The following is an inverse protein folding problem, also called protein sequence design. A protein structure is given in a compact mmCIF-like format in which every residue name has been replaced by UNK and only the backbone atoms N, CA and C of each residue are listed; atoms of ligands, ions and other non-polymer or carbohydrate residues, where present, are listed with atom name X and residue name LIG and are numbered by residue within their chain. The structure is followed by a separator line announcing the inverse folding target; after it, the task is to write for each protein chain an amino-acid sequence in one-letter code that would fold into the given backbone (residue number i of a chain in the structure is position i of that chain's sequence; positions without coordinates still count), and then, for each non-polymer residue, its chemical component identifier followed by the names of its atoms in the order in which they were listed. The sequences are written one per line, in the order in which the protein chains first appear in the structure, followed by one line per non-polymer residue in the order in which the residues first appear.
data_IF_571403843640
#
_entry.id   IF_571403843640
#
_cell.length_a   1.000
_cell.length_b   1.000
_cell.length_c   1.000
_cell.angle_alpha   90.00
_cell.angle_beta   90.00
_cell.angle_gamma   90.00
#
_symmetry.space_group_name_H-M   'P 1'
#
loop_
_entity.id
_entity.type
_entity.pdbx_description
1 polymer ?
#
# COMPACT_ATOMS: atom_id res chain seq x y z
N UNK A 1 -15.43 -0.37 2.42
CA UNK A 1 -14.34 -0.57 1.50
C UNK A 1 -13.15 -0.61 3.00
N UNK A 2 -12.29 -1.69 2.97
CA UNK A 2 -11.80 -2.24 4.00
C UNK A 2 -10.37 -1.52 3.02
N UNK A 3 -9.34 -1.19 3.99
CA UNK A 3 -8.22 -0.87 3.10
C UNK A 3 -6.93 -1.42 4.11
N UNK A 4 -5.96 -2.28 2.79
CA UNK A 4 -5.34 -3.35 3.70
C UNK A 4 -3.86 -2.81 3.64
N UNK A 5 -3.18 -3.13 4.59
CA UNK A 5 -1.84 -2.74 4.70
C UNK A 5 -0.57 -3.20 5.20
N UNK A 6 0.81 -3.48 4.72
CA UNK A 6 1.70 -4.36 5.20
C UNK A 6 2.76 -3.39 5.59
N UNK A 7 3.88 -3.68 6.91
CA UNK A 7 4.06 -3.23 7.56
C UNK A 7 5.64 -4.13 6.99
N UNK A 8 6.79 -3.57 6.71
CA UNK A 8 8.31 -4.38 6.67
C UNK A 8 9.10 -3.75 7.34
N UNK A 9 9.49 -4.72 8.67
CA UNK A 9 10.43 -3.81 10.19
C UNK A 9 11.64 -5.08 9.50
N UNK A 10 12.56 -4.24 10.47
CA UNK A 10 13.85 -4.11 9.98
C UNK A 10 14.35 -5.27 10.96
N UNK A 11 15.11 -6.27 10.82
CA UNK A 11 15.71 -7.08 11.69
C UNK A 11 16.00 -8.68 11.07
N UNK A 12 17.17 -9.00 11.50
CA UNK A 12 18.14 -10.08 11.07
C UNK A 12 18.92 -10.01 11.90
N UNK A 13 19.46 -11.14 12.50
CA UNK A 13 20.91 -12.30 13.70
C UNK A 13 21.44 -11.63 14.35
N UNK A 14 21.67 -12.54 15.60
CA UNK A 14 21.84 -12.05 16.97
C UNK A 14 23.31 -12.73 17.24
N UNK A 15 23.85 -12.72 18.27
CA UNK A 15 24.45 -13.58 18.88
C UNK A 15 24.63 -12.95 20.70
N UNK A 16 24.68 -13.53 21.29
CA UNK A 16 23.87 -13.82 23.01
C UNK A 16 24.77 -12.94 24.16
N UNK A 17 24.13 -12.44 24.92
CA UNK A 17 24.20 -12.91 26.44
C UNK A 17 23.01 -12.01 27.44
N UNK A 18 22.54 -12.99 28.10
CA UNK A 18 21.40 -12.79 28.92
C UNK A 18 21.46 -11.49 30.11
N UNK A 19 20.09 -11.22 30.48
CA UNK A 19 19.42 -10.24 31.39
C UNK A 19 20.01 -9.46 31.84
N UNK A 20 19.62 -8.32 32.83
CA UNK A 20 18.64 -7.28 33.69
C UNK A 20 17.88 -6.45 33.69
N UNK A 21 16.88 -6.61 34.23
CA UNK A 21 16.50 -5.16 34.49
C UNK A 21 15.65 -3.64 33.94
N UNK A 22 15.08 -3.31 33.58
CA UNK A 22 14.32 -2.17 34.33
C UNK A 22 13.12 -1.84 33.13
N UNK A 23 12.11 -1.11 34.22
CA UNK A 23 11.12 0.16 33.75
C UNK A 23 9.68 0.05 32.74
N UNK A 24 8.83 0.59 33.29
CA UNK A 24 7.76 0.60 32.50
C UNK A 24 7.08 1.04 31.36
N UNK A 25 6.94 0.46 30.08
CA UNK A 25 6.95 0.87 28.81
C UNK A 25 5.66 1.24 28.63
N UNK A 26 5.56 2.03 27.64
CA UNK A 26 4.36 2.74 27.50
C UNK A 26 3.29 2.21 26.89
N UNK A 27 1.91 2.55 27.28
CA UNK A 27 0.59 1.95 26.43
C UNK A 27 0.53 1.98 25.38
N UNK A 28 1.11 0.99 24.59
CA UNK A 28 0.86 1.06 23.04
C UNK A 28 -0.52 0.27 22.82
N UNK A 29 -1.92 0.87 22.45
CA UNK A 29 -3.34 0.10 22.61
C UNK A 29 -4.17 1.08 21.99
N UNK A 30 -5.02 0.61 20.50
CA UNK A 30 -5.09 -0.60 20.32
C UNK A 30 -5.32 -0.50 18.73
N UNK A 31 -5.21 -1.46 18.30
CA UNK A 31 -5.57 -1.95 16.98
C UNK A 31 -6.26 -2.54 16.70
N UNK A 32 -7.44 -2.86 16.15
CA UNK A 32 -9.09 -3.45 16.29
C UNK A 32 -9.12 -4.72 15.01
N UNK A 33 -9.06 -5.92 15.55
CA UNK A 33 -8.93 -7.38 15.02
C UNK A 33 -10.48 -7.63 14.37
N UNK A 34 -10.43 -8.19 13.29
CA UNK A 34 -11.54 -9.13 12.50
C UNK A 34 -11.13 -10.32 10.99
N UNK A 35 -11.41 -11.07 10.94
CA UNK A 35 -11.26 -12.03 10.28
C UNK A 35 -10.55 -12.01 9.03
N UNK A 36 -9.32 -12.52 8.75
CA UNK A 36 -8.52 -12.46 7.14
C UNK A 36 -9.32 -13.20 6.20
N UNK A 37 -8.98 -12.84 5.28
CA UNK A 37 -9.67 -13.55 4.31
C UNK A 37 -9.30 -14.98 3.41
N UNK A 38 -9.94 -15.81 3.07
CA UNK A 38 -9.61 -17.66 3.01
C UNK A 38 -8.64 -17.89 2.07
N UNK A 39 -7.81 -16.76 0.77
CA UNK A 39 -7.47 -17.12 0.17
C UNK A 39 -5.95 -17.71 0.64
N UNK A 40 -5.80 -17.40 2.39
CA UNK A 40 -4.90 -17.94 2.97
C UNK A 40 -5.42 -19.14 3.90
N UNK A 41 -4.75 -20.56 3.93
CA UNK A 41 -5.53 -21.64 4.09
C UNK A 41 -5.69 -22.07 5.31
N UNK A 42 -6.70 -21.76 6.02
CA UNK A 42 -7.82 -22.19 6.82
C UNK A 42 -7.01 -22.55 8.39
N UNK A 43 -6.98 -21.20 9.36
CA UNK A 43 -6.47 -21.26 10.52
C UNK A 43 -7.21 -20.09 11.80
N UNK A 44 -8.87 -19.97 11.23
CA UNK A 44 -9.46 -19.23 12.50
C UNK A 44 -8.70 -18.12 12.86
N UNK A 45 -8.40 -16.99 11.80
CA UNK A 45 -7.60 -15.74 12.47
C UNK A 45 -8.29 -14.62 12.20
N UNK A 46 -8.33 -13.71 13.35
CA UNK A 46 -8.57 -12.19 12.93
C UNK A 46 -7.29 -11.61 12.79
N UNK A 47 -7.86 -10.48 11.51
CA UNK A 47 -6.66 -9.63 11.46
C UNK A 47 -6.67 -8.26 11.54
N UNK A 48 -5.55 -7.44 12.05
CA UNK A 48 -5.76 -6.07 11.83
C UNK A 48 -4.12 -5.75 11.72
N UNK A 49 -3.61 -4.93 11.33
CA UNK A 49 -2.13 -4.37 11.54
C UNK A 49 -1.55 -4.12 12.89
N UNK A 50 -1.07 -4.64 13.53
CA UNK A 50 0.12 -4.54 14.63
C UNK A 50 1.44 -4.41 14.11
N UNK A 51 2.12 -3.30 14.72
CA UNK A 51 3.76 -2.96 14.85
C UNK A 51 4.08 -4.16 16.33
N UNK A 52 5.15 -5.04 15.39
CA UNK A 52 5.28 -5.79 16.74
C UNK A 52 7.24 -6.17 16.70
N UNK A 53 7.93 -6.12 17.57
CA UNK A 53 9.56 -5.67 17.47
C UNK A 53 9.51 -7.74 16.40
N UNK A 54 10.39 -7.83 15.49
CA UNK A 54 10.87 -8.86 15.04
C UNK A 54 10.93 -9.65 16.56
N UNK A 55 12.17 -9.12 17.41
CA UNK A 55 12.23 -10.16 18.58
C UNK A 55 12.10 -9.35 19.88
N UNK A 56 11.39 -9.98 20.64
CA UNK A 56 11.06 -9.65 22.22
C UNK A 56 12.42 -9.16 23.16
N UNK A 57 13.26 -9.74 22.91
CA UNK A 57 14.40 -10.19 24.18
C UNK A 57 15.13 -8.96 23.73
N UNK A 58 15.22 -8.42 22.38
CA UNK A 58 16.75 -7.47 22.58
C UNK A 58 16.08 -6.25 21.29
N UNK A 59 14.98 -5.46 21.87
CA UNK A 59 14.27 -4.66 21.08
C UNK A 59 15.81 -3.11 20.67
N UNK A 60 16.15 -3.52 19.60
CA UNK A 60 16.87 -1.94 19.26
C UNK A 60 16.61 -0.88 19.30
N UNK A 61 17.51 -0.39 19.53
CA UNK A 61 17.58 1.28 20.25
C UNK A 61 16.83 1.86 19.27
N UNK A 62 15.25 2.77 20.06
CA UNK A 62 14.51 3.55 19.68
C UNK A 62 14.98 5.11 19.55
N UNK A 63 16.28 5.72 20.17
CA UNK A 63 16.29 6.58 19.84
C UNK A 63 16.95 7.35 18.28
N UNK A 64 16.98 6.00 17.43
CA UNK A 64 17.34 6.38 15.92
C UNK A 64 16.49 6.23 14.91
N UNK A 65 15.01 6.25 15.79
CA UNK A 65 13.90 5.91 14.37
C UNK A 65 13.55 7.43 13.96
N UNK A 66 13.44 7.48 12.57
CA UNK A 66 13.15 8.58 12.30
C UNK A 66 11.34 8.42 12.07
N UNK A 67 10.74 7.45 11.54
CA UNK A 67 9.31 7.40 11.49
C UNK A 67 9.23 6.04 10.52
N UNK A 68 7.57 6.76 10.05
CA UNK A 68 6.90 5.81 9.01
C UNK A 68 7.38 6.49 7.27
N UNK A 69 8.31 5.60 6.26
CA UNK A 69 8.15 5.52 5.14
C UNK A 69 6.84 4.94 4.56
N UNK A 70 6.09 5.74 4.15
CA UNK A 70 4.93 5.32 3.23
C UNK A 70 5.37 5.27 1.80
N UNK A 71 5.23 3.78 0.96
CA UNK A 71 5.41 3.39 -0.59
C UNK A 71 4.78 3.44 -1.09
N UNK A 72 4.55 3.80 -2.66
CA UNK A 72 3.91 3.05 -3.39
C UNK A 72 4.52 2.71 -4.71
N UNK A 73 4.46 1.69 -5.07
CA UNK A 73 5.07 1.31 -6.70
C UNK A 73 4.54 1.26 -7.99
N UNK A 74 3.09 2.24 -7.42
CA UNK A 74 2.63 2.45 -9.10
C UNK A 74 1.61 1.45 -9.90
N UNK A 75 1.63 1.17 -11.27
CA UNK A 75 0.65 0.50 -11.69
C UNK A 75 -0.04 1.79 -12.46
N UNK A 76 -1.27 2.11 -12.16
CA UNK A 76 -2.07 1.83 -10.82
C UNK A 76 -2.15 0.52 -10.96
N UNK A 77 -2.81 -0.64 -10.05
CA UNK A 77 -3.22 -1.98 -9.56
C UNK A 77 -2.14 -2.67 -9.09
N UNK A 78 -1.23 -2.88 -8.85
CA UNK A 78 0.75 -3.31 -7.94
C UNK A 78 -0.17 -2.83 -6.86
N UNK A 79 0.08 -4.29 -6.08
CA UNK A 79 -0.35 -4.36 -4.30
C UNK A 79 0.96 -3.35 -3.60
N UNK A 80 0.63 -2.29 -2.68
CA UNK A 80 1.90 -1.44 -2.25
C UNK A 80 2.09 -3.16 -0.91
N UNK A 81 1.20 -3.55 -0.82
CA UNK A 81 1.55 -4.64 0.05
C UNK A 81 2.81 -5.97 -0.09
N UNK A 82 2.58 -6.15 -1.60
CA UNK A 82 3.12 -7.07 -1.89
C UNK A 82 4.63 -6.43 -2.27
N UNK A 83 4.95 -5.25 -2.44
CA UNK A 83 6.25 -4.53 -2.67
C UNK A 83 6.55 -4.38 -1.47
N UNK A 84 5.74 -4.31 -0.41
CA UNK A 84 6.73 -4.33 1.11
C UNK A 84 7.34 -5.26 1.47
N UNK A 85 6.43 -6.65 1.22
CA UNK A 85 6.91 -8.25 1.11
C UNK A 85 8.10 -8.30 0.82
N UNK A 86 8.19 -7.92 -0.56
CA UNK A 86 9.44 -8.11 -1.47
C UNK A 86 10.35 -7.37 -0.81
N UNK A 87 10.42 -6.06 -0.22
CA UNK A 87 11.47 -5.48 0.07
C UNK A 87 11.76 -6.26 1.49
N UNK A 88 11.21 -6.46 2.11
CA UNK A 88 11.35 -7.46 3.55
C UNK A 88 12.06 -8.60 2.96
N UNK A 89 11.73 -9.41 2.09
CA UNK A 89 12.85 -10.48 1.89
C UNK A 89 13.91 -10.27 0.63
N UNK A 90 14.44 -9.22 0.93
CA UNK A 90 15.45 -8.76 -0.09
C UNK A 90 15.61 -8.99 -1.22
N UNK A 91 14.42 -9.23 -1.73
CA UNK A 91 14.38 -9.10 -3.52
C UNK A 91 13.57 -8.08 -4.33
N UNK A 92 13.50 -6.94 -3.85
CA UNK A 92 13.18 -5.42 -4.48
C UNK A 92 14.12 -4.55 -3.10
N UNK A 93 15.26 -3.98 -3.91
CA UNK A 93 16.19 -3.10 -3.81
C UNK A 93 16.10 -1.99 -3.37
N UNK A 94 14.26 -1.27 -3.63
CA UNK A 94 14.07 0.13 -3.25
C UNK A 94 14.53 0.97 -2.26
N UNK A 95 14.57 0.17 -0.87
CA UNK A 95 15.04 1.25 -0.02
C UNK A 95 16.49 -0.35 0.72
N UNK A 96 17.80 0.72 0.75
CA UNK A 96 18.92 0.22 1.61
C UNK A 96 18.66 -0.24 2.95
N UNK A 97 19.46 -0.80 3.51
CA UNK A 97 19.58 -1.56 5.08
C UNK A 97 19.70 -0.40 5.67
N UNK A 98 19.64 1.08 5.05
CA UNK A 98 19.66 2.16 6.08
C UNK A 98 18.31 2.72 6.28
N UNK A 99 17.44 2.77 5.02
CA UNK A 99 16.25 3.11 5.49
C UNK A 99 15.27 2.23 6.12
N UNK A 100 15.54 0.81 6.05
CA UNK A 100 14.99 0.05 6.67
C UNK A 100 15.07 0.19 8.20
N UNK A 101 16.63 0.31 8.48
CA UNK A 101 16.97 0.19 9.54
C UNK A 101 16.08 1.55 10.84
N UNK A 102 16.08 3.05 9.68
CA UNK A 102 15.92 4.16 10.16
C UNK A 102 13.93 4.32 10.15
N UNK A 103 13.15 3.80 9.31
CA UNK A 103 11.96 3.63 9.14
C UNK A 103 11.10 2.45 9.13
N UNK A 104 10.01 2.95 9.74
CA UNK A 104 9.05 1.65 8.95
C UNK A 104 8.11 1.66 8.00
N UNK A 105 8.71 0.56 6.65
CA UNK A 105 8.36 0.54 5.58
C UNK A 105 6.56 0.16 5.39
N UNK A 106 5.58 1.18 4.91
CA UNK A 106 4.41 1.21 5.08
C UNK A 106 4.07 1.07 3.74
N UNK A 107 3.25 -0.37 3.40
CA UNK A 107 2.47 0.20 2.28
C UNK A 107 1.11 0.10 1.84
N UNK A 108 0.31 0.61 1.50
CA UNK A 108 -1.34 0.71 1.28
C UNK A 108 -1.50 0.32 0.15
N UNK A 109 -2.53 -0.90 0.05
CA UNK A 109 -2.89 -1.30 -1.12
C UNK A 109 -4.16 0.11 -1.27
N UNK A 110 -3.99 0.79 -2.19
CA UNK A 110 -5.50 1.49 -3.11
C UNK A 110 -6.96 0.89 -2.96
N UNK A 111 -7.36 1.57 -2.84
CA UNK A 111 -8.79 1.00 -2.65
C UNK A 111 -8.94 0.39 -4.29
N UNK A 112 -9.75 -1.18 -4.33
CA UNK A 112 -9.60 -1.58 -5.29
C UNK A 112 -8.73 -2.67 -6.01
N UNK A 113 -7.68 -2.85 -4.95
CA UNK A 113 -6.18 -3.14 -5.45
C UNK A 113 -5.74 -3.74 -3.78
N UNK A 114 -5.03 -5.11 -4.47
CA UNK A 114 -4.36 -5.54 -3.80
C UNK A 114 -5.09 -6.07 -2.55
N UNK A 115 -4.96 -6.42 -1.68
CA UNK A 115 -5.60 -6.80 -0.16
C UNK A 115 -6.82 -6.16 0.12
N UNK A 116 -6.88 -4.75 -0.28
CA UNK A 116 -8.24 -3.80 -0.02
C UNK A 116 -9.67 -4.32 -0.83
N UNK A 117 -10.83 -3.86 -0.33
CA UNK A 117 -11.92 -4.22 -1.25
C UNK A 117 -11.75 -3.98 -2.54
N UNK A 118 -11.43 -5.25 -3.40
CA UNK A 118 -10.75 -4.85 -5.13
C UNK A 118 -12.04 -4.92 -6.03
N UNK A 119 -11.55 -4.50 -6.95
CA UNK A 119 -12.63 -4.31 -8.14
C UNK A 119 -12.15 -5.82 -8.74
N UNK A 120 -13.49 -6.59 -9.30
CA UNK A 120 -14.08 -7.72 -9.48
C UNK A 120 -14.71 -7.12 -11.06
N UNK A 121 -14.06 -7.78 -11.93
CA UNK A 121 -14.70 -8.02 -13.46
C UNK A 121 -14.30 -9.65 -13.99
N UNK A 122 -15.76 -10.01 -15.23
CA UNK A 122 -15.33 -11.48 -15.69
C UNK A 122 -14.26 -11.09 -16.10
N UNK A 123 -13.73 -12.42 -15.46
CA UNK A 123 -12.06 -12.33 -16.36
C UNK A 123 -11.90 -13.66 -17.64
N UNK A 124 -13.13 -14.21 -17.97
CA UNK A 124 -13.59 -14.18 -19.32
C UNK A 124 -13.51 -13.39 -20.46
N UNK A 125 -14.62 -12.38 -19.82
CA UNK A 125 -14.51 -11.06 -21.06
C UNK A 125 -12.99 -10.51 -21.16
N UNK A 126 -12.97 -10.37 -19.86
CA UNK A 126 -11.31 -9.44 -19.52
C UNK A 126 -10.43 -10.23 -20.72
N UNK A 127 -10.26 -11.83 -20.58
CA UNK A 127 -8.95 -12.35 -21.19
C UNK A 127 -8.93 -12.51 -23.22
N UNK A 128 -10.34 -12.09 -22.91
CA UNK A 128 -10.35 -12.21 -24.69
C UNK A 128 -9.41 -11.34 -25.18
N UNK A 129 -8.96 -10.31 -24.74
CA UNK A 129 -8.11 -9.11 -25.27
C UNK A 129 -8.94 -8.80 -25.99
N UNK A 130 -8.42 -7.01 -26.42
CA UNK A 130 -8.76 -5.75 -27.84
C UNK A 130 -7.38 -5.90 -27.75
N UNK A 131 -7.12 -5.48 -29.28
CA UNK A 131 -6.37 -4.74 -29.90
C UNK A 131 -5.94 -3.11 -29.07
N UNK A 132 -5.25 -2.55 -28.43
CA UNK A 132 -5.29 -0.99 -28.07
C UNK A 132 -4.89 -0.67 -28.80
N UNK A 133 -4.42 -0.77 -30.43
CA UNK A 133 -3.88 -0.44 -31.83
C UNK A 133 -4.86 -0.30 -32.85
N UNK A 134 -6.20 0.48 -33.27
CA UNK A 134 -7.13 -0.10 -33.65
C UNK A 134 -6.47 1.02 -34.97
N UNK A 135 -6.45 0.44 -36.10
CA UNK A 135 -5.70 0.76 -37.87
C UNK A 135 -6.56 1.74 -38.61
N UNK A 136 -8.43 1.47 -37.94
CA UNK A 136 -9.54 2.22 -39.10
C UNK A 136 -10.76 2.57 -37.89
N UNK A 137 -10.89 3.44 -38.30
CA UNK A 137 -12.20 3.83 -37.60
C UNK A 137 -13.28 2.27 -37.05
N UNK A 138 -13.44 1.59 -38.09
CA UNK A 138 -14.32 -0.06 -37.29
C UNK A 138 -13.70 -0.74 -36.32
N UNK A 139 -12.49 -0.89 -36.57
CA UNK A 139 -11.46 -1.63 -35.69
C UNK A 139 -11.96 -0.70 -34.30
N UNK A 140 -11.34 1.11 -34.40
CA UNK A 140 -11.63 1.98 -32.92
C UNK A 140 -13.28 1.98 -32.51
N UNK A 141 -14.19 1.60 -33.40
CA UNK A 141 -15.59 1.38 -33.12
C UNK A 141 -16.10 0.29 -32.35
N UNK A 142 -15.50 -1.23 -32.85
CA UNK A 142 -14.99 -2.19 -31.76
C UNK A 142 -14.42 -2.39 -30.68
N UNK A 143 -13.45 -1.97 -30.69
CA UNK A 143 -12.64 -1.82 -29.28
C UNK A 143 -13.83 -1.26 -28.40
N UNK A 144 -13.99 0.17 -28.82
CA UNK A 144 -14.93 1.15 -27.88
C UNK A 144 -16.09 0.12 -27.21
N UNK A 145 -16.59 -0.29 -28.15
CA UNK A 145 -17.57 -1.61 -27.78
C UNK A 145 -17.25 -2.21 -26.51
N UNK A 146 -15.97 -3.08 -26.81
CA UNK A 146 -15.77 -4.47 -25.84
C UNK A 146 -15.31 -3.87 -24.73
N UNK A 147 -14.95 -2.11 -24.51
CA UNK A 147 -14.09 -2.03 -23.11
C UNK A 147 -15.49 -1.29 -22.44
N UNK A 148 -16.75 -1.19 -23.21
CA UNK A 148 -17.85 -0.65 -22.88
C UNK A 148 -18.78 -1.40 -21.87
N UNK A 149 -18.48 -2.71 -22.81
CA UNK A 149 -19.02 -4.20 -22.31
C UNK A 149 -18.27 -4.14 -21.00
N UNK A 150 -17.02 -4.42 -20.99
CA UNK A 150 -15.81 -5.43 -19.88
C UNK A 150 -16.42 -4.20 -18.74
N UNK A 151 -16.61 -2.75 -18.97
CA UNK A 151 -16.60 -1.64 -18.18
C UNK A 151 -17.54 -1.67 -17.47
N UNK A 152 -19.27 -2.47 -18.41
CA UNK A 152 -20.42 -1.95 -17.43
C UNK A 152 -20.21 -3.64 -16.01
N UNK A 153 -19.69 -4.53 -17.08
CA UNK A 153 -19.49 -5.88 -16.15
C UNK A 153 -18.83 -5.56 -14.57
N UNK A 154 -17.22 -4.81 -14.93
CA UNK A 154 -16.48 -4.82 -13.92
C UNK A 154 -17.55 -3.91 -12.86
N UNK A 155 -18.43 -3.12 -13.48
CA UNK A 155 -19.23 -2.07 -12.63
C UNK A 155 -20.16 -2.89 -11.89
N UNK A 156 -21.00 -3.92 -12.59
CA UNK A 156 -21.89 -4.69 -12.06
C UNK A 156 -21.04 -5.47 -11.02
N UNK A 157 -20.40 -6.09 -11.20
CA UNK A 157 -19.48 -6.78 -9.97
C UNK A 157 -18.92 -6.35 -9.03
N UNK A 158 -18.55 -4.88 -9.07
CA UNK A 158 -17.46 -4.59 -7.68
C UNK A 158 -18.54 -3.35 -7.32
N UNK A 159 -19.63 -3.25 -8.03
CA UNK A 159 -21.22 -1.96 -7.27
C UNK A 159 -20.11 -0.49 -7.26
N UNK A 160 -20.73 -0.16 -6.00
CA UNK A 160 -20.83 1.40 -6.47
C UNK A 160 -18.87 1.50 -5.90
N UNK A 161 -18.28 0.79 -4.98
CA UNK A 161 -16.68 1.16 -5.43
C UNK A 161 -16.54 1.87 -6.59
N UNK A 162 -16.73 1.67 -7.80
CA UNK A 162 -16.15 1.97 -9.04
C UNK A 162 -16.47 3.23 -9.25
N UNK A 163 -17.24 4.09 -8.54
CA UNK A 163 -17.20 5.42 -8.61
C UNK A 163 -16.69 6.27 -8.03
N UNK A 164 -15.58 5.93 -7.13
CA UNK A 164 -14.74 6.03 -5.97
C UNK A 164 -13.42 5.88 -6.53
N UNK A 165 -12.64 5.31 -7.35
CA UNK A 165 -11.49 4.65 -7.41
C UNK A 165 -10.21 5.85 -7.95
N UNK A 166 -10.53 7.15 -7.63
CA UNK A 166 -9.73 8.25 -8.63
C UNK A 166 -8.92 8.34 -7.51
N UNK A 167 -7.60 9.07 -8.06
CA UNK A 167 -6.47 9.33 -6.94
C UNK A 167 -6.64 9.90 -5.77
N UNK A 168 -8.05 10.97 -6.08
CA UNK A 168 -7.94 11.96 -4.73
C UNK A 168 -8.66 11.31 -3.49
N UNK A 169 -9.12 10.73 -4.04
CA UNK A 169 -9.45 9.22 -3.17
C UNK A 169 -9.07 8.27 -2.22
N UNK A 170 -8.00 8.37 -3.54
CA UNK A 170 -6.36 7.16 -2.76
C UNK A 170 -5.88 8.06 -1.69
N UNK A 171 -5.40 9.24 -2.04
CA UNK A 171 -5.31 10.51 -1.28
C UNK A 171 -5.85 10.90 -0.05
N UNK A 172 -6.83 11.01 0.15
CA UNK A 172 -7.54 10.93 1.23
C UNK A 172 -7.60 9.57 2.46
N UNK A 173 -7.61 8.34 1.73
CA UNK A 173 -6.90 7.38 2.55
C UNK A 173 -6.09 6.96 3.27
N UNK A 174 -4.73 7.58 2.54
CA UNK A 174 -3.84 7.70 2.83
C UNK A 174 -3.56 8.76 3.51
N UNK A 175 -3.97 9.78 3.99
CA UNK A 175 -3.65 10.94 4.84
C UNK A 175 -4.71 10.05 6.57
N UNK A 176 -5.83 9.44 6.03
CA UNK A 176 -6.34 9.10 6.84
C UNK A 176 -5.40 7.90 8.42
N UNK A 177 -4.50 6.73 7.02
CA UNK A 177 -3.72 6.10 7.47
C UNK A 177 -2.94 6.75 8.73
N UNK A 178 -1.94 7.90 7.91
CA UNK A 178 -1.38 8.61 8.60
C UNK A 178 -1.39 8.91 9.86
N UNK A 179 -2.82 9.89 9.87
CA UNK A 179 -3.39 10.43 11.27
C UNK A 179 -3.80 9.26 12.36
N UNK A 180 -4.47 8.11 11.45
CA UNK A 180 -4.27 6.72 12.83
C UNK A 180 -3.01 6.43 13.04
N UNK A 181 -1.79 6.69 12.36
CA UNK A 181 -0.53 6.38 12.43
C UNK A 181 0.09 6.93 13.99
N UNK A 182 -0.61 8.05 14.58
CA UNK A 182 -0.04 9.01 15.50
C UNK A 182 0.55 10.57 14.94
N UNK A 183 -0.53 10.73 13.69
CA UNK A 183 -0.40 11.59 12.73
C UNK A 183 0.87 13.17 12.70
N UNK A 184 1.84 12.15 13.02
CA UNK A 184 3.36 12.47 12.53
C UNK A 184 3.08 13.19 10.63
N UNK A 185 4.53 13.86 10.21
CA UNK A 185 4.17 13.99 9.06
C UNK A 185 4.94 12.86 8.32
N UNK A 186 4.15 12.84 6.94
CA UNK A 186 4.84 12.00 6.17
C UNK A 186 5.40 11.92 5.57
N UNK A 187 6.50 11.12 5.35
CA UNK A 187 7.77 10.90 4.33
C UNK A 187 7.20 10.01 3.50
N UNK A 188 7.38 10.48 2.10
CA UNK A 188 6.70 9.61 1.01
C UNK A 188 7.90 8.52 0.25
N UNK A 189 7.34 7.84 -0.68
CA UNK A 189 8.29 7.33 -1.51
C UNK A 189 7.19 6.95 -3.13
N UNK A 190 7.29 7.78 -4.09
CA UNK A 190 5.85 7.50 -5.03
C UNK A 190 6.95 7.43 -6.11
N UNK A 191 6.57 5.91 -6.69
CA UNK A 191 7.09 5.71 -8.05
C UNK A 191 6.06 5.32 -9.09
N UNK A 192 6.12 6.08 -10.15
CA UNK A 192 5.08 5.88 -11.39
C UNK A 192 3.96 5.92 -11.18
N UNK A 193 2.76 5.74 -11.15
CA UNK A 193 1.89 6.19 -10.59
C UNK A 193 1.68 6.64 -9.45
N UNK A 194 2.45 6.37 -8.08
CA UNK A 194 2.92 6.62 -6.82
C UNK A 194 3.71 7.42 -7.24
N UNK A 195 4.31 8.51 -7.91
CA UNK A 195 4.60 9.66 -8.30
C UNK A 195 3.29 10.53 -8.33
N UNK A 196 2.27 10.21 -8.98
CA UNK A 196 0.88 10.97 -9.31
C UNK A 196 -0.14 11.29 -7.65
N UNK A 197 0.45 10.06 -6.82
CA UNK A 197 -0.12 10.17 -5.78
C UNK A 197 0.49 11.10 -4.69
N UNK A 198 1.42 11.06 -4.78
CA UNK A 198 2.16 12.19 -3.87
C UNK A 198 2.39 13.57 -4.30
N UNK A 199 2.12 13.80 -5.26
CA UNK A 199 2.05 14.97 -6.26
C UNK A 199 0.63 15.34 -5.55
N UNK A 200 -0.76 14.62 -5.94
CA UNK A 200 -1.76 15.15 -5.48
C UNK A 200 -2.07 15.25 -3.88
N UNK A 201 -1.04 14.60 -2.81
CA UNK A 201 -1.18 14.75 -1.53
C UNK A 201 -0.23 15.85 -1.10
N UNK A 202 0.72 16.14 -1.90
CA UNK A 202 1.47 17.79 -1.60
C UNK A 202 0.62 18.46 -1.59
N UNK A 203 -0.73 18.40 -2.92
CA UNK A 203 -1.91 19.57 -3.35
C UNK A 203 -2.24 19.65 -2.04
N UNK A 204 -3.15 18.81 -1.70
CA UNK A 204 -4.09 18.68 -0.51
C UNK A 204 -3.39 18.63 0.89
N UNK A 205 -2.63 18.38 0.89
CA UNK A 205 -2.20 18.15 2.33
C UNK A 205 -0.45 18.75 2.34
N UNK A 206 -0.37 19.94 2.04
CA UNK A 206 1.15 20.20 2.16
C UNK A 206 1.72 20.90 3.15
N UNK A 207 0.98 20.70 4.44
CA UNK A 207 1.90 21.17 5.65
C UNK A 207 1.62 19.48 6.25
N UNK A 208 1.41 18.50 5.82
CA UNK A 208 1.44 17.33 6.26
C UNK A 208 2.69 16.54 5.90
N UNK A 209 3.47 17.15 5.15
CA UNK A 209 4.67 16.12 4.62
C UNK A 209 6.36 16.58 5.03
N UNK A 210 6.69 15.59 5.76
CA UNK A 210 8.23 16.02 5.78
C UNK A 210 9.14 15.68 4.59
N UNK A 211 9.43 14.42 4.27
CA UNK A 211 10.11 14.12 3.36
C UNK A 211 9.02 13.77 1.88
N UNK A 212 9.55 13.57 0.58
CA UNK A 212 8.81 13.11 -0.57
C UNK A 212 9.83 12.78 -1.26
N UNK A 213 9.97 11.95 -1.95
CA UNK A 213 10.68 11.50 -3.21
C UNK A 213 9.68 10.90 -4.39
N UNK A 214 9.93 11.43 -5.46
CA UNK A 214 8.78 10.74 -6.80
C UNK A 214 9.75 10.32 -7.99
N UNK A 215 9.58 9.62 -8.17
CA UNK A 215 10.34 8.57 -8.72
C UNK A 215 9.79 8.31 -9.96
N UNK A 216 10.69 8.67 -11.38
CA UNK A 216 9.44 8.62 -13.04
C UNK A 216 8.47 9.03 -12.81
N UNK A 217 8.18 10.27 -12.64
CA UNK A 217 7.31 11.70 -12.63
C UNK A 217 5.74 11.35 -13.44
N UNK A 218 4.90 11.24 -12.92
CA UNK A 218 3.58 10.86 -13.84
C UNK A 218 3.21 12.70 -13.48
N UNK A 219 3.36 13.17 -14.46
CA UNK A 219 2.93 15.05 -14.48
C UNK A 219 1.71 14.82 -14.99
N UNK A 220 0.55 14.96 -14.09
CA UNK A 220 -0.81 15.43 -14.28
C UNK A 220 -1.08 17.13 -14.26
N UNK A 221 -1.63 17.45 -15.37
CA UNK A 221 -2.02 19.12 -15.64
C UNK A 221 -3.17 18.82 -15.22
#
# INVERSE_FOLDING_TARGET
MFIVLSIVLAWLFASQVSALSQTEAHNYNTITWGPCPETLPALGLKCAKLLVPLDWDHPDDPENRIGNLFINPGGPGYPATKEVSDIGLGTNGYTGDEIKRRFDIIGLDPRGVGLSTRVRCDLNLWNRRMSLFPTNEASFRRMVQFYQEVSANCRNLTGPLMDHLDTIQVVKDLEAVRVALGNEKINWLGMSYGTMIGTQYAYLYPKNIRSMILDSNLQHY
#
